data_IF_145652246515
#
_entry.id   IF_145652246515
#
_cell.length_a   1.000
_cell.length_b   1.000
_cell.length_c   1.000
_cell.angle_alpha   90.00
_cell.angle_beta   90.00
_cell.angle_gamma   90.00
#
_symmetry.space_group_name_H-M   'P 1'
#
loop_
_entity.id
_entity.type
_entity.pdbx_description
1 polymer ?
#
# COMPACT_ATOMS: atom_id res chain seq x y z
N UNK A 1 13.43 17.67 -14.17
CA UNK A 1 13.09 16.27 -13.55
C UNK A 1 14.01 16.10 -12.62
N UNK A 2 13.16 16.08 -11.01
CA UNK A 2 14.31 15.45 -9.94
C UNK A 2 15.46 14.49 -9.79
N UNK A 3 15.95 14.37 -8.64
CA UNK A 3 16.95 12.86 -9.17
C UNK A 3 15.73 11.80 -8.30
N UNK A 4 14.60 11.91 -7.77
CA UNK A 4 13.80 10.82 -7.18
C UNK A 4 12.94 10.49 -8.51
N UNK A 5 12.19 11.13 -9.60
CA UNK A 5 11.75 10.96 -11.08
C UNK A 5 12.74 9.88 -11.62
N UNK A 6 13.99 10.55 -11.54
CA UNK A 6 15.19 9.59 -12.60
C UNK A 6 14.85 8.30 -12.06
N UNK A 7 15.01 8.09 -10.94
CA UNK A 7 15.51 6.86 -10.01
C UNK A 7 14.18 6.31 -10.54
N UNK A 8 12.92 6.66 -10.54
CA UNK A 8 11.58 6.18 -10.91
C UNK A 8 11.50 5.52 -12.30
N UNK A 9 12.04 6.44 -13.27
CA UNK A 9 11.56 5.78 -14.71
C UNK A 9 12.96 4.97 -15.09
N UNK A 10 13.99 4.90 -14.57
CA UNK A 10 15.21 3.74 -14.73
C UNK A 10 14.94 2.58 -13.92
N UNK A 11 13.76 2.74 -13.23
CA UNK A 11 13.42 1.30 -13.16
C UNK A 11 14.15 1.01 -10.86
N UNK A 12 14.36 1.76 -10.83
CA UNK A 12 14.83 1.82 -9.42
C UNK A 12 13.88 2.28 -8.73
N UNK A 13 13.85 1.72 -7.34
CA UNK A 13 13.22 2.09 -6.07
C UNK A 13 13.47 3.45 -5.34
N UNK A 14 13.04 4.33 -4.82
CA UNK A 14 12.79 5.28 -3.87
C UNK A 14 11.85 5.02 -2.53
N UNK A 15 12.76 5.70 -1.20
CA UNK A 15 12.04 6.22 -0.27
C UNK A 15 10.99 7.61 0.04
N UNK A 16 9.74 6.97 -0.05
CA UNK A 16 8.94 8.20 -0.30
C UNK A 16 7.86 8.51 1.27
N UNK A 17 7.66 9.03 1.74
CA UNK A 17 6.89 9.57 3.20
C UNK A 17 5.18 9.11 2.86
N UNK A 18 4.60 8.50 3.29
CA UNK A 18 3.28 8.52 3.72
C UNK A 18 2.64 9.29 4.72
N UNK A 19 1.41 9.57 5.28
CA UNK A 19 0.63 9.75 6.18
C UNK A 19 0.90 8.78 7.49
N UNK A 20 1.57 7.33 7.17
CA UNK A 20 1.50 6.78 8.19
C UNK A 20 2.99 6.41 8.29
N UNK A 21 3.62 5.94 7.50
CA UNK A 21 4.85 5.38 7.69
C UNK A 21 5.64 5.65 5.97
N UNK A 22 7.14 5.74 6.01
CA UNK A 22 7.87 5.95 4.88
C UNK A 22 7.78 4.21 4.54
N UNK A 23 7.54 4.55 3.04
CA UNK A 23 7.85 3.53 2.10
C UNK A 23 8.14 3.28 1.04
N UNK A 24 9.05 2.03 0.69
CA UNK A 24 9.71 1.63 -0.08
C UNK A 24 8.99 1.49 -1.71
N UNK A 25 9.19 2.43 -2.54
CA UNK A 25 8.44 2.65 -3.71
C UNK A 25 9.14 2.08 -5.25
N UNK A 26 8.42 1.56 -5.84
CA UNK A 26 8.70 1.70 -7.53
C UNK A 26 7.61 1.18 -8.60
N UNK A 27 7.80 1.47 -9.98
CA UNK A 27 6.65 1.49 -10.57
C UNK A 27 6.24 -0.16 -10.62
N UNK A 28 4.61 -0.49 -10.94
CA UNK A 28 4.42 -1.80 -10.53
C UNK A 28 4.23 -2.26 -11.20
N UNK A 29 4.46 -1.82 -12.23
CA UNK A 29 4.05 -2.51 -13.78
C UNK A 29 5.34 -2.92 -14.31
N UNK A 30 6.45 -2.49 -13.40
CA UNK A 30 7.73 -2.75 -13.93
C UNK A 30 8.36 -4.01 -12.97
N UNK A 31 8.81 -5.57 -13.66
CA UNK A 31 8.49 -6.49 -13.11
C UNK A 31 10.56 -6.36 -12.55
N UNK A 32 11.24 -5.99 -13.21
CA UNK A 32 12.18 -5.51 -12.83
C UNK A 32 12.72 -4.74 -11.68
N UNK A 33 12.09 -3.89 -11.53
CA UNK A 33 11.72 -2.48 -10.55
C UNK A 33 11.05 -3.43 -9.36
N UNK A 34 9.93 -4.40 -9.49
CA UNK A 34 9.45 -5.15 -8.21
C UNK A 34 10.21 -6.22 -7.92
N UNK A 35 10.75 -6.56 -8.63
CA UNK A 35 12.40 -7.44 -8.07
C UNK A 35 13.34 -6.96 -7.31
N UNK A 36 13.74 -5.95 -7.75
CA UNK A 36 14.33 -4.95 -6.76
C UNK A 36 14.01 -4.31 -5.74
N UNK A 37 12.45 -4.16 -5.31
CA UNK A 37 12.12 -4.26 -3.82
C UNK A 37 12.24 -5.26 -2.75
N UNK A 38 11.94 -6.43 -3.74
CA UNK A 38 12.13 -7.90 -3.00
C UNK A 38 13.52 -8.27 -2.97
N UNK A 39 14.39 -7.59 -3.23
CA UNK A 39 16.47 -8.15 -2.55
C UNK A 39 16.32 -7.26 -1.84
N UNK A 40 15.64 -5.66 -2.09
CA UNK A 40 16.52 -4.35 -1.04
C UNK A 40 15.88 -4.96 0.34
N UNK A 41 14.51 -5.29 0.53
CA UNK A 41 14.09 -6.01 1.48
C UNK A 41 14.26 -7.19 2.03
N UNK A 42 15.23 -8.29 1.45
CA UNK A 42 14.80 -9.56 1.47
C UNK A 42 13.85 -9.72 2.01
N UNK A 43 13.01 -9.90 0.95
CA UNK A 43 11.26 -10.01 1.35
C UNK A 43 11.13 -11.29 0.87
N UNK A 44 10.01 -12.80 1.69
CA UNK A 44 10.26 -13.42 0.63
C UNK A 44 8.63 -13.22 -0.63
N UNK A 45 8.42 -13.99 -1.17
CA UNK A 45 8.45 -13.75 -2.82
C UNK A 45 6.74 -14.16 -2.62
N UNK A 46 6.53 -15.12 -1.70
CA UNK A 46 5.36 -15.59 -1.24
C UNK A 46 4.23 -14.20 -0.49
N UNK A 47 5.15 -13.21 0.36
CA UNK A 47 4.30 -12.12 0.21
C UNK A 47 3.61 -11.08 -0.53
N UNK A 48 2.68 -10.80 -0.93
CA UNK A 48 2.36 -10.11 -2.46
C UNK A 48 2.14 -8.82 -1.44
N UNK A 49 2.50 -7.86 -2.29
CA UNK A 49 2.48 -6.48 -2.59
C UNK A 49 0.99 -5.44 -2.57
N UNK A 50 0.91 -4.46 -2.31
CA UNK A 50 -0.48 -3.39 -2.60
C UNK A 50 0.55 -2.81 -3.86
N UNK A 51 -0.68 -2.25 -4.41
CA UNK A 51 -0.82 -0.92 -5.60
C UNK A 51 -1.29 0.12 -4.65
N UNK A 52 -0.42 0.79 -4.63
CA UNK A 52 -0.45 2.48 -4.12
C UNK A 52 -0.97 3.37 -5.20
N UNK A 53 -2.16 3.34 -5.79
CA UNK A 53 -2.92 4.00 -6.71
C UNK A 53 -3.42 5.54 -6.22
N UNK A 54 -3.86 6.03 -7.34
CA UNK A 54 -4.29 7.81 -7.30
C UNK A 54 -5.78 8.64 -7.22
N UNK A 55 -6.15 7.41 -7.16
CA UNK A 55 -7.77 7.60 -7.69
C UNK A 55 -8.59 5.81 -7.47
N UNK A 56 -9.97 6.13 -7.37
CA UNK A 56 -11.06 4.89 -7.52
C UNK A 56 -10.90 4.24 -9.02
N UNK A 57 -10.65 5.13 -9.73
CA UNK A 57 -10.80 4.29 -11.47
C UNK A 57 -9.56 3.39 -11.53
N UNK A 58 -8.73 3.46 -11.27
CA UNK A 58 -7.28 2.96 -10.77
C UNK A 58 -7.49 1.31 -9.98
N UNK A 59 -8.70 1.75 -8.93
CA UNK A 59 -9.02 0.77 -8.26
C UNK A 59 -9.42 -0.29 -9.49
N UNK A 60 -10.82 0.59 -9.42
CA UNK A 60 -11.70 -0.40 -10.00
C UNK A 60 -11.36 -1.08 -11.52
N UNK A 61 -10.17 -0.46 -12.06
CA UNK A 61 -9.64 -0.91 -13.42
C UNK A 61 -8.86 -2.20 -12.78
N UNK A 62 -8.21 -2.63 -11.96
CA UNK A 62 -7.54 -3.64 -11.23
C UNK A 62 -8.25 -4.60 -11.13
N UNK A 63 -9.23 -4.24 -10.25
CA UNK A 63 -10.08 -5.26 -9.37
C UNK A 63 -11.39 -5.71 -9.97
N UNK A 64 -12.28 -6.86 -9.57
CA UNK A 64 -13.29 -7.23 -9.93
C UNK A 64 -14.49 -7.26 -8.78
N UNK A 65 -15.55 -7.44 -9.08
CA UNK A 65 -16.21 -7.88 -8.27
C UNK A 65 -16.42 -7.12 -7.28
N UNK A 66 -16.39 -5.87 -7.32
CA UNK A 66 -16.29 -5.04 -6.29
C UNK A 66 -17.62 -5.02 -5.41
N UNK A 67 -17.75 -4.97 -3.75
CA UNK A 67 -19.00 -4.47 -3.48
C UNK A 67 -19.75 -3.40 -3.16
N UNK A 68 -20.78 -3.20 -3.26
CA UNK A 68 -21.81 -2.04 -4.03
C UNK A 68 -21.01 -0.64 -3.05
N UNK A 69 -20.70 -0.66 -2.03
CA UNK A 69 -20.32 0.23 -0.57
C UNK A 69 -19.22 0.80 -1.22
N UNK A 70 -18.29 -0.17 -2.15
CA UNK A 70 -16.45 0.12 -2.10
C UNK A 70 -16.53 1.80 -2.47
N UNK A 71 -17.33 2.97 -3.33
CA UNK A 71 -17.33 4.05 -3.60
C UNK A 71 -17.22 4.83 -2.11
N UNK A 72 -18.10 4.34 -1.50
CA UNK A 72 -18.57 5.45 -0.06
C UNK A 72 -17.22 4.75 1.02
N UNK A 73 -16.84 3.70 1.06
CA UNK A 73 -15.95 3.01 1.72
C UNK A 73 -14.21 4.40 1.24
N UNK A 74 -13.98 3.87 -0.05
CA UNK A 74 -13.16 4.95 -0.51
C UNK A 74 -13.42 6.46 -0.57
N UNK A 75 -14.30 7.33 -0.14
CA UNK A 75 -14.48 8.60 -0.21
C UNK A 75 -13.88 8.93 1.44
N UNK A 76 -14.66 7.90 2.34
CA UNK A 76 -14.55 8.04 3.55
C UNK A 76 -13.14 7.61 4.47
N UNK A 77 -12.68 7.31 3.57
CA UNK A 77 -11.11 6.78 4.24
C UNK A 77 -10.14 7.21 3.42
N UNK A 78 -9.82 7.48 2.25
CA UNK A 78 -8.97 7.67 0.65
C UNK A 78 -8.75 8.66 0.37
N UNK A 79 -7.78 9.59 0.28
CA UNK A 79 -6.69 9.46 0.29
C UNK A 79 -6.80 9.33 2.12
N UNK A 80 -5.56 7.83 3.03
CA UNK A 80 -5.62 7.82 3.97
C UNK A 80 -5.31 6.47 4.33
N UNK A 81 -4.96 6.30 5.71
CA UNK A 81 -4.18 5.24 6.65
C UNK A 81 -5.41 3.87 6.17
N UNK A 82 -5.68 3.52 5.11
CA UNK A 82 -7.09 2.10 4.92
C UNK A 82 -5.83 1.80 3.61
N UNK A 83 -5.65 0.80 3.53
CA UNK A 83 -5.50 -0.43 2.23
C UNK A 83 -6.98 -1.88 2.37
N UNK A 84 -7.21 -1.67 1.15
CA UNK A 84 -8.63 -2.12 0.88
C UNK A 84 -7.91 -3.01 -0.17
N UNK A 85 -8.30 -4.85 0.22
CA UNK A 85 -8.14 -5.95 -0.40
C UNK A 85 -9.42 -5.89 -0.98
N UNK A 86 -9.20 -6.60 -2.75
CA UNK A 86 -10.36 -6.57 -3.40
C UNK A 86 -10.15 -7.95 -4.09
N UNK A 87 -11.08 -8.29 -4.87
CA UNK A 87 -10.46 -9.35 -5.88
C UNK A 87 -9.46 -8.88 -7.03
N UNK A 88 -8.29 -9.75 -7.62
CA UNK A 88 -7.63 -9.28 -8.59
C UNK A 88 -8.14 -9.57 -10.00
N UNK A 89 -8.15 -8.92 -11.28
CA UNK A 89 -8.12 -9.20 -12.20
C UNK A 89 -7.47 -9.50 -12.95
N UNK A 90 -7.27 -9.69 -14.32
CA UNK A 90 -6.22 -10.34 -14.97
C UNK A 90 -5.45 -9.25 -15.35
N UNK A 91 -5.33 -8.20 -15.28
CA UNK A 91 -4.80 -6.81 -15.57
C UNK A 91 -3.69 -6.56 -14.38
N UNK A 92 -3.79 -7.62 -13.11
CA UNK A 92 -2.70 -7.09 -12.32
C UNK A 92 -1.44 -8.14 -12.50
N UNK A 93 -0.65 -7.69 -13.22
CA UNK A 93 0.60 -8.58 -12.53
C UNK A 93 0.71 -9.82 -11.84
N UNK A 94 1.39 -11.37 -11.61
CA UNK A 94 1.56 -12.13 -11.19
C UNK A 94 2.78 -11.65 -10.07
N UNK A 95 3.63 -10.84 -10.45
CA UNK A 95 4.59 -10.37 -9.37
C UNK A 95 4.18 -9.33 -8.91
N UNK A 96 3.24 -9.32 -8.26
CA UNK A 96 2.03 -8.12 -7.07
C UNK A 96 1.62 -9.15 -6.46
N UNK A 97 0.77 -10.03 -6.81
CA UNK A 97 -0.29 -10.56 -6.08
C UNK A 97 0.28 -11.95 -5.69
N UNK A 98 1.73 -12.89 -6.14
CA UNK A 98 2.36 -13.35 -5.52
C UNK A 98 1.24 -14.75 -6.04
N UNK A 99 0.34 -15.17 -7.27
CA UNK A 99 -0.36 -16.09 -7.12
C UNK A 99 -1.96 -16.38 -6.64
N UNK A 100 -1.95 -14.95 -5.55
CA UNK A 100 -3.22 -14.68 -4.52
C UNK A 100 -4.18 -14.55 -5.79
N UNK A 101 -5.49 -14.15 -5.66
CA UNK A 101 -6.48 -14.21 -6.70
C UNK A 101 -7.13 -12.66 -5.85
N UNK A 102 -6.00 -11.90 -5.05
CA UNK A 102 -6.91 -10.78 -4.20
C UNK A 102 -5.20 -9.88 -4.30
N UNK A 103 -6.05 -8.59 -4.31
CA UNK A 103 -4.67 -7.51 -4.49
C UNK A 103 -5.16 -6.32 -3.53
N UNK A 104 -4.12 -5.68 -2.07
CA UNK A 104 -4.26 -4.79 -1.84
C UNK A 104 -4.30 -3.12 -2.58
N UNK A 105 -5.17 -2.40 -2.47
CA UNK A 105 -5.41 -0.83 -2.45
C UNK A 105 -5.38 0.04 -1.44
N UNK A 106 -4.27 1.00 -2.14
CA UNK A 106 -4.01 2.49 -1.16
C UNK A 106 -3.62 3.64 -1.71
N UNK A 107 -4.39 4.62 -1.43
CA UNK A 107 -4.31 6.19 -2.14
C UNK A 107 -4.07 6.54 -0.99
N UNK A 108 -2.06 7.12 -1.15
CA UNK A 108 -1.46 7.62 0.48
C UNK A 108 -1.72 9.02 0.34
N UNK A 109 -1.96 9.62 1.44
CA UNK A 109 -2.27 10.96 1.51
C UNK A 109 -1.22 12.06 1.23
N UNK A 110 0.00 11.71 1.61
CA UNK A 110 1.52 12.36 1.57
C UNK A 110 1.58 13.65 0.08
N UNK A 111 1.36 14.35 -0.03
CA UNK A 111 1.35 14.99 -1.70
C UNK A 111 2.15 15.09 -2.74
N UNK A 112 3.44 14.60 -1.60
CA UNK A 112 4.98 14.48 -3.14
C UNK A 112 4.24 13.02 -3.32
N UNK A 113 4.43 12.32 -2.90
CA UNK A 113 3.75 10.81 -2.68
C UNK A 113 2.91 10.62 -3.83
N UNK A 114 2.02 11.47 -3.58
CA UNK A 114 0.64 11.29 -4.45
C UNK A 114 1.22 11.71 -6.00
N UNK A 115 1.69 12.90 -6.32
CA UNK A 115 1.87 13.60 -7.29
C UNK A 115 2.84 12.75 -7.90
N UNK A 116 3.60 11.51 -7.59
CA UNK A 116 4.52 10.54 -8.06
C UNK A 116 3.49 9.70 -8.33
N UNK A 117 2.96 8.98 -7.93
CA UNK A 117 1.63 7.84 -8.14
C UNK A 117 0.59 8.53 -9.05
N UNK A 118 0.47 10.14 -9.73
CA UNK A 118 -0.53 10.55 -10.56
C UNK A 118 0.53 10.71 -11.93
N UNK A 119 1.80 10.80 -11.70
CA UNK A 119 2.57 10.69 -12.92
C UNK A 119 3.30 9.60 -13.37
N UNK A 120 3.30 8.76 -12.52
CA UNK A 120 4.07 7.49 -13.06
C UNK A 120 3.11 6.23 -13.00
N UNK A 121 1.84 6.62 -12.82
CA UNK A 121 0.85 5.27 -12.41
C UNK A 121 0.95 4.49 -11.21
N UNK A 122 0.55 3.53 -11.10
CA UNK A 122 0.65 2.37 -9.78
C UNK A 122 2.17 2.04 -9.82
N UNK A 123 2.17 2.19 -8.33
CA UNK A 123 3.58 1.98 -7.73
C UNK A 123 3.17 0.80 -6.52
N UNK A 124 4.10 0.07 -6.39
CA UNK A 124 4.43 -0.67 -5.17
C UNK A 124 4.71 0.19 -4.20
N UNK A 125 4.98 -0.10 -2.57
CA UNK A 125 5.54 0.57 -1.67
C UNK A 125 4.91 0.26 -0.44
N UNK A 126 5.81 -1.05 -0.25
CA UNK A 126 5.61 -1.67 1.11
C UNK A 126 6.30 -0.80 2.14
N UNK A 127 6.47 -0.85 3.59
CA UNK A 127 6.99 -0.28 4.44
C UNK A 127 9.00 -0.02 4.51
N UNK A 128 9.38 0.85 4.84
CA UNK A 128 10.72 0.72 4.08
C UNK A 128 11.79 0.45 5.45
N UNK A 129 11.95 -0.76 5.53
CA UNK A 129 12.65 -1.38 6.40
C UNK A 129 12.42 -2.96 5.91
N UNK A 130 13.95 -3.71 6.43
CA UNK A 130 13.79 -4.74 5.79
C UNK A 130 12.80 -5.66 6.45
N UNK A 131 12.92 -6.78 5.67
CA UNK A 131 11.39 -7.61 6.21
C UNK A 131 11.81 -7.87 7.30
N UNK A 132 11.47 -8.16 8.45
CA UNK A 132 11.09 -8.60 9.68
C UNK A 132 11.17 -7.48 10.61
N UNK A 133 11.51 -6.19 10.30
CA UNK A 133 12.03 -5.18 11.64
C UNK A 133 10.71 -4.13 11.07
N UNK A 134 10.45 -3.41 12.26
CA UNK A 134 9.56 -2.10 12.17
C UNK A 134 9.88 -1.32 11.12
N UNK A 135 8.50 -1.04 11.30
CA UNK A 135 8.24 0.03 10.03
C UNK A 135 9.04 1.07 10.31
N UNK A 136 9.74 1.91 9.31
CA UNK A 136 10.63 3.06 9.56
C UNK A 136 10.07 4.41 9.35
N UNK A 137 10.50 5.22 10.72
CA UNK A 137 9.94 6.26 11.20
C UNK A 137 10.65 7.42 10.90
N UNK A 138 11.65 7.38 10.69
CA UNK A 138 13.01 8.53 10.52
C UNK A 138 13.92 7.66 9.11
N UNK A 139 13.67 8.92 8.40
CA UNK A 139 14.59 8.71 7.40
C UNK A 139 15.79 8.36 7.59
N UNK A 140 16.52 9.15 7.86
CA UNK A 140 17.95 8.43 8.64
C UNK A 140 18.33 7.94 8.77
N UNK A 141 17.23 6.83 9.96
CA UNK A 141 17.50 5.39 10.00
C UNK A 141 17.33 4.56 8.94
N UNK A 142 16.07 4.93 7.89
CA UNK A 142 15.92 3.74 7.06
C UNK A 142 16.51 4.12 5.84
N UNK A 143 17.54 5.23 5.32
CA UNK A 143 18.70 5.39 4.53
C UNK A 143 19.87 4.67 4.89
N UNK A 144 20.25 4.54 6.51
CA UNK A 144 21.26 3.43 6.72
C UNK A 144 20.89 2.61 6.89
N UNK A 145 19.63 1.81 7.09
CA UNK A 145 19.19 -0.01 7.16
C UNK A 145 19.79 -0.49 5.58
N UNK A 146 19.52 0.79 4.65
CA UNK A 146 19.84 0.43 3.15
C UNK A 146 20.82 0.93 2.84
N UNK A 147 21.92 0.80 3.73
CA UNK A 147 23.46 1.28 3.14
C UNK A 147 23.36 2.56 2.28
N UNK A 148 22.35 3.66 2.25
CA UNK A 148 22.34 4.83 1.40
C UNK A 148 22.25 4.86 0.23
N UNK A 149 21.82 3.49 -0.29
CA UNK A 149 21.68 2.90 -1.53
C UNK A 149 20.35 3.90 -2.14
N UNK A 150 19.54 4.01 -1.42
CA UNK A 150 17.88 4.00 -1.84
C UNK A 150 17.41 5.65 -1.80
N UNK A 151 17.84 6.90 -2.98
CA UNK A 151 17.46 7.87 -1.90
C UNK A 151 16.08 8.12 -1.95
N UNK A 152 15.54 9.27 -1.66
CA UNK A 152 14.25 9.55 -0.92
C UNK A 152 13.81 10.95 -1.08
N UNK A 153 12.61 11.40 0.12
CA UNK A 153 12.25 12.59 0.09
C UNK A 153 12.33 12.53 1.88
N UNK A 154 12.61 13.22 2.63
CA UNK A 154 12.76 13.31 3.92
C UNK A 154 11.60 13.90 4.56
N UNK A 155 10.57 13.70 5.02
CA UNK A 155 9.36 14.65 5.88
C UNK A 155 9.00 13.61 6.99
N UNK A 156 9.61 13.57 8.13
CA UNK A 156 9.53 12.83 9.41
C UNK A 156 8.05 13.01 10.00
N UNK A 157 7.69 14.85 9.62
CA UNK A 157 6.72 15.13 10.64
C UNK A 157 5.36 15.18 10.03
N UNK A 158 5.45 14.60 8.55
CA UNK A 158 4.30 14.00 8.21
C UNK A 158 3.27 12.55 8.76
N UNK A 159 4.19 12.25 9.51
CA UNK A 159 4.17 10.47 9.47
C UNK A 159 2.93 10.71 11.03
N UNK A 160 2.12 9.98 11.13
CA UNK A 160 1.60 9.16 12.17
C UNK A 160 2.62 8.45 13.01
N UNK A 161 3.25 7.65 12.42
CA UNK A 161 3.81 6.35 12.83
C UNK A 161 3.48 5.39 13.30
N UNK A 162 1.53 4.53 12.66
CA UNK A 162 1.60 3.76 12.58
C UNK A 162 0.88 3.16 11.42
N UNK A 163 1.31 1.86 11.23
CA UNK A 163 0.73 1.41 9.69
C UNK A 163 -0.82 1.69 9.50
N UNK A 164 -1.17 1.29 8.23
CA UNK A 164 -2.53 1.13 8.06
C UNK A 164 -3.07 0.16 8.35
N UNK A 165 -4.44 0.26 8.35
CA UNK A 165 -5.41 -0.97 8.62
C UNK A 165 -5.76 -1.51 7.17
N UNK A 166 -5.70 -2.83 7.38
CA UNK A 166 -5.77 -3.72 6.27
C UNK A 166 -7.44 -4.37 6.32
N UNK A 167 -8.03 -3.66 5.32
CA UNK A 167 -9.24 -4.10 5.39
C UNK A 167 -9.53 -5.54 3.92
N UNK A 168 -10.08 -6.51 3.83
CA UNK A 168 -10.15 -7.29 3.14
C UNK A 168 -11.60 -7.71 2.86
N UNK A 169 -12.17 -6.96 2.01
CA UNK A 169 -13.96 -7.15 1.38
C UNK A 169 -13.75 -7.84 0.24
N UNK A 170 -13.03 -8.86 -0.31
CA UNK A 170 -12.87 -9.79 -1.15
C UNK A 170 -13.40 -10.69 -1.39
N UNK A 171 -13.82 -10.81 -0.16
CA UNK A 171 -15.01 -12.12 0.32
C UNK A 171 -16.55 -11.73 0.45
N UNK A 172 -17.58 -12.40 1.12
CA UNK A 172 -18.78 -12.27 1.20
C UNK A 172 -18.89 -11.44 2.96
N UNK A 173 -17.61 -11.37 3.81
CA UNK A 173 -17.60 -11.18 4.90
C UNK A 173 -16.20 -10.25 4.82
N UNK A 174 -16.71 -8.87 5.81
CA UNK A 174 -15.48 -8.18 5.61
C UNK A 174 -14.30 -8.66 6.91
N UNK A 175 -13.02 -8.89 6.32
CA UNK A 175 -12.06 -8.76 7.54
C UNK A 175 -11.34 -7.85 8.16
N UNK A 176 -10.72 -7.95 9.34
CA UNK A 176 -9.56 -6.90 9.26
C UNK A 176 -8.13 -7.96 9.68
N UNK A 177 -7.39 -7.59 8.23
CA UNK A 177 -5.94 -8.42 8.53
C UNK A 177 -5.02 -7.47 9.21
N UNK A 178 -5.38 -6.20 9.11
CA UNK A 178 -4.23 -5.76 10.25
C UNK A 178 -4.63 -4.48 10.44
N UNK A 179 -4.89 -4.06 12.48
CA UNK A 179 -5.58 -3.42 12.41
C UNK A 179 -4.55 -2.05 12.38
N UNK A 180 -4.60 -1.14 12.36
CA UNK A 180 -4.24 0.42 12.16
C UNK A 180 -5.20 1.48 12.79
N UNK A 181 -4.74 2.80 12.63
CA UNK A 181 -5.93 3.74 12.73
C UNK A 181 -7.14 3.73 12.63
N UNK A 182 -7.58 3.36 11.52
CA UNK A 182 -9.24 2.56 11.58
C UNK A 182 -9.83 1.74 11.97
N UNK A 183 -10.25 2.12 13.22
CA UNK A 183 -11.24 0.86 13.48
C UNK A 183 -12.21 -0.26 12.90
N UNK A 184 -13.24 -0.95 13.51
CA UNK A 184 -14.23 -1.53 13.37
C UNK A 184 -15.40 -0.72 13.44
N UNK A 185 -15.50 -0.02 14.48
CA UNK A 185 -16.15 1.08 14.43
C UNK A 185 -16.10 2.47 13.72
N UNK A 186 -15.74 3.00 13.49
CA UNK A 186 -14.68 3.88 12.13
C UNK A 186 -15.75 3.77 11.17
N UNK A 187 -15.14 2.16 10.56
CA UNK A 187 -15.42 1.15 9.27
C UNK A 187 -17.32 1.22 8.99
N UNK A 188 -17.40 0.90 10.44
CA UNK A 188 -18.74 0.83 10.29
C UNK A 188 -19.93 2.17 10.36
N UNK A 189 -19.49 2.80 11.07
CA UNK A 189 -19.98 4.12 11.48
C UNK A 189 -19.91 4.99 9.80
N UNK A 190 -18.70 4.63 9.30
CA UNK A 190 -19.43 5.41 7.79
C UNK A 190 -19.92 4.65 6.99
N UNK A 191 -19.68 3.23 6.73
CA UNK A 191 -20.35 2.09 5.58
C UNK A 191 -21.03 0.96 6.74
N UNK A 192 -21.85 1.15 7.47
CA UNK A 192 -23.28 0.20 8.10
C UNK A 192 -23.19 -1.03 7.23
N UNK A 193 -23.49 -1.54 5.79
CA UNK A 193 -23.54 -2.36 5.19
C UNK A 193 -22.43 -3.20 5.16
N UNK A 194 -21.54 -2.92 6.15
CA UNK A 194 -20.21 -3.68 6.01
C UNK A 194 -20.96 -5.12 6.71
N UNK A 195 -20.66 -6.17 6.35
CA UNK A 195 -20.62 -7.45 6.90
C UNK A 195 -19.33 -8.22 7.50
N UNK A 196 -18.70 -8.09 9.04
CA UNK A 196 -17.59 -8.85 9.21
C UNK A 196 -17.99 -10.15 9.44
N UNK A 197 -16.91 -11.11 8.81
CA UNK A 197 -16.96 -12.31 9.78
C UNK A 197 -17.15 -12.40 11.55
N UNK A 198 -18.17 -13.24 12.43
CA UNK A 198 -18.06 -13.59 13.46
C UNK A 198 -16.69 -14.17 13.91
N UNK A 199 -16.34 -13.01 15.33
CA UNK A 199 -14.61 -13.34 15.66
C UNK A 199 -14.98 -14.74 16.54
N UNK A 200 -14.57 -15.63 15.64
CA UNK A 200 -14.34 -17.02 16.43
C UNK A 200 -14.01 -17.08 17.72
N UNK A 201 -14.81 -16.79 18.78
CA UNK A 201 -14.24 -17.00 20.36
C UNK A 201 -13.18 -18.26 20.53
N UNK A 202 -12.35 -18.20 20.81
CA UNK A 202 -11.17 -19.53 21.11
C UNK A 202 -11.65 -20.46 22.00
N UNK A 203 -12.20 -21.71 21.71
CA UNK A 203 -12.69 -22.66 22.26
C UNK A 203 -11.20 -22.67 23.27
#
# INVERSE_FOLDING_TARGET
MDHIEKELEAGRAVILPTETVYGIFAKALNQEAVDYIYELKRRPRDKALNLNVADEKVIRFYSKNQPGYLSKLIDSFLPGPLTIILQANDKVPDWIHSGLDTVGFRIPAHPKTLELIRKYGPLVGPSANLSGHASGTKYQDIISEFDQVVPGVEDDDFLTRQDSTILDISGSKARILRQGSITKADLLAQVPELSFEEDELPQ
#
